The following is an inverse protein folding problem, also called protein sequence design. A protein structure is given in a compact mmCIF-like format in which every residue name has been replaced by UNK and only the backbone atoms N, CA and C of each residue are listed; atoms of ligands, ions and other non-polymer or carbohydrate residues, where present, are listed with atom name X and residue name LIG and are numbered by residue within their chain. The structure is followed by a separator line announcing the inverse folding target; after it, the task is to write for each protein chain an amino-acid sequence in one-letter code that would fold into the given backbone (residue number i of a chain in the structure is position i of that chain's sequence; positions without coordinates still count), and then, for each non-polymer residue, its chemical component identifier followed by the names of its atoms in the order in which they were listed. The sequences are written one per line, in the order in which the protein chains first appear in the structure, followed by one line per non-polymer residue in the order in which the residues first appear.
data_IF_002504093991
#
_entry.id   IF_002504093991
#
_cell.length_a   1.000
_cell.length_b   1.000
_cell.length_c   1.000
_cell.angle_alpha   90.00
_cell.angle_beta   90.00
_cell.angle_gamma   90.00
#
_symmetry.space_group_name_H-M   'P 1'
#
loop_
_entity.id
_entity.type
_entity.pdbx_description
1 polymer ?
#
# COMPACT_ATOMS: atom_id res chain seq x y z
N UNK A 1 -18.74 5.41 -8.81
CA UNK A 1 -17.83 5.31 -8.04
C UNK A 1 -17.76 5.76 -6.88
N UNK A 2 -18.08 4.68 -6.10
CA UNK A 2 -18.27 4.66 -4.54
C UNK A 2 -16.93 3.43 -4.36
N UNK A 3 -16.16 3.29 -4.61
CA UNK A 3 -14.86 2.52 -4.33
C UNK A 3 -15.11 0.68 -3.90
N UNK A 4 -14.12 0.22 -3.14
CA UNK A 4 -14.27 -1.46 -3.58
C UNK A 4 -15.51 -1.72 -2.76
N UNK A 5 -15.68 -1.10 -1.92
CA UNK A 5 -16.96 -1.64 -0.65
C UNK A 5 -18.30 -0.93 -1.14
N UNK A 6 -18.61 -0.72 -2.67
CA UNK A 6 -19.65 -0.04 -3.37
C UNK A 6 -20.96 -1.09 -2.83
N UNK A 7 -21.70 -0.08 -2.58
CA UNK A 7 -22.82 -0.14 -2.40
C UNK A 7 -23.89 -0.45 -3.43
N UNK A 8 -23.79 0.39 -5.14
CA UNK A 8 -23.83 0.26 -6.04
C UNK A 8 -23.83 -0.91 -6.49
N UNK A 9 -22.89 -1.59 -6.45
CA UNK A 9 -22.25 -2.86 -7.00
C UNK A 9 -23.54 -4.02 -6.77
N UNK A 10 -23.29 -3.97 -5.28
CA UNK A 10 -24.29 -4.83 -4.61
C UNK A 10 -25.55 -4.93 -5.26
N UNK A 11 -26.09 -3.89 -5.40
CA UNK A 11 -27.33 -3.54 -5.85
C UNK A 11 -27.88 -3.61 -7.32
N UNK A 12 -26.44 -3.62 -8.23
CA UNK A 12 -26.79 -4.49 -9.45
C UNK A 12 -26.66 -5.53 -9.95
N UNK A 13 -25.45 -6.08 -9.45
CA UNK A 13 -24.83 -7.72 -9.29
C UNK A 13 -25.05 -8.49 -8.16
N UNK A 14 -25.81 -8.11 -7.00
CA UNK A 14 -25.78 -9.08 -5.81
C UNK A 14 -24.43 -8.54 -5.05
N UNK A 15 -24.49 -9.21 -3.75
CA UNK A 15 -24.47 -8.94 -2.93
C UNK A 15 -22.35 -10.01 -3.28
N UNK A 16 -21.60 -9.22 -3.32
CA UNK A 16 -20.56 -9.88 -3.45
C UNK A 16 -19.39 -8.86 -2.50
N UNK A 17 -18.64 -9.63 -1.42
CA UNK A 17 -17.45 -8.35 -0.80
C UNK A 17 -16.09 -8.95 -1.16
N UNK A 18 -15.26 -7.89 -0.80
CA UNK A 18 -13.52 -7.77 -1.34
C UNK A 18 -13.26 -8.65 -0.96
N UNK A 19 -12.56 -10.00 -1.10
CA UNK A 19 -11.61 -10.57 -0.52
C UNK A 19 -10.30 -10.61 -0.16
N UNK A 20 -9.71 -10.46 1.08
CA UNK A 20 -8.34 -10.13 1.21
C UNK A 20 -7.47 -11.55 0.56
N UNK A 21 -6.35 -10.17 0.02
CA UNK A 21 -5.30 -11.10 -0.93
C UNK A 21 -4.09 -11.98 -0.25
N UNK A 22 -4.44 -11.85 1.27
CA UNK A 22 -2.65 -12.00 2.09
C UNK A 22 -1.62 -11.63 1.49
N UNK A 23 -1.88 -10.05 1.33
CA UNK A 23 -1.11 -8.74 1.30
C UNK A 23 -1.28 -7.69 2.07
N UNK A 24 -0.39 -7.29 2.68
CA UNK A 24 -0.47 -6.06 3.26
C UNK A 24 0.38 -4.74 2.37
N UNK A 25 0.05 -3.89 2.75
CA UNK A 25 0.81 -2.66 2.38
C UNK A 25 1.49 -1.57 3.08
N UNK A 26 2.34 -1.60 3.32
CA UNK A 26 2.72 0.09 4.80
C UNK A 26 3.20 1.05 3.55
N UNK A 27 2.39 2.09 3.72
CA UNK A 27 2.74 3.39 2.68
C UNK A 27 3.78 4.48 2.93
N UNK A 28 4.61 5.29 2.49
CA UNK A 28 5.21 5.78 3.88
C UNK A 28 5.35 7.35 2.52
N UNK A 29 5.96 8.37 3.24
CA UNK A 29 6.05 9.57 3.01
C UNK A 29 7.53 10.01 3.84
N UNK A 30 8.68 10.28 2.92
CA UNK A 30 10.14 11.00 3.45
C UNK A 30 10.36 11.86 2.61
N UNK A 31 11.85 12.38 3.08
CA UNK A 31 12.07 13.58 2.27
C UNK A 31 13.24 12.45 1.11
N UNK A 32 12.94 13.61 -0.01
CA UNK A 32 14.08 13.09 -0.96
C UNK A 32 15.77 12.44 -0.85
N UNK A 33 16.33 11.62 -1.22
CA UNK A 33 17.61 11.45 -0.54
C UNK A 33 18.13 10.99 -1.80
N UNK A 34 18.66 12.57 -2.05
CA UNK A 34 19.45 13.27 -3.00
C UNK A 34 19.34 12.35 -4.20
N UNK A 35 20.38 11.43 -4.56
CA UNK A 35 20.71 10.99 -6.12
C UNK A 35 19.82 9.73 -6.19
N UNK A 36 19.71 9.08 -4.97
CA UNK A 36 18.56 7.59 -4.74
C UNK A 36 17.37 7.86 -5.47
N UNK A 37 17.18 9.07 -5.37
CA UNK A 37 15.83 9.54 -5.84
C UNK A 37 15.79 10.10 -7.25
N UNK A 38 16.46 9.74 -8.56
CA UNK A 38 16.39 10.24 -9.84
C UNK A 38 16.04 9.30 -10.68
N UNK A 39 15.56 8.31 -9.81
CA UNK A 39 14.57 7.48 -11.05
C UNK A 39 13.25 7.57 -10.99
N UNK A 40 12.34 7.92 -12.06
CA UNK A 40 11.23 8.13 -12.10
C UNK A 40 10.52 7.21 -10.65
N UNK A 41 10.91 6.20 -10.62
CA UNK A 41 10.57 4.87 -9.47
C UNK A 41 11.99 3.71 -9.89
N UNK A 42 11.87 3.47 -8.48
CA UNK A 42 12.84 2.09 -8.03
C UNK A 42 11.46 0.71 -7.17
N UNK A 43 12.04 0.15 -8.12
CA UNK A 43 11.46 -1.51 -7.84
C UNK A 43 12.55 -2.46 -7.17
N UNK A 44 12.30 -2.67 -5.83
CA UNK A 44 13.13 -3.72 -5.14
C UNK A 44 12.65 -4.64 -4.98
N UNK A 45 12.54 -6.19 -5.12
CA UNK A 45 12.23 -7.55 -4.89
C UNK A 45 13.31 -7.95 -4.10
N UNK A 46 12.55 -8.70 -2.59
CA UNK A 46 13.24 -9.22 -1.87
C UNK A 46 12.50 -10.62 -1.91
N UNK A 47 13.32 -11.73 -0.77
CA UNK A 47 13.13 -12.90 -0.28
C UNK A 47 11.52 -12.72 0.41
N UNK A 48 11.24 -14.24 0.51
CA UNK A 48 9.50 -14.54 0.96
C UNK A 48 8.54 -13.81 0.14
N UNK A 49 8.59 -13.33 -0.74
CA UNK A 49 7.71 -12.26 -1.76
C UNK A 49 7.69 -10.99 -1.19
N UNK A 50 8.60 -10.22 -0.60
CA UNK A 50 8.35 -8.72 -0.15
C UNK A 50 9.03 -8.00 -1.21
N UNK A 51 8.16 -6.67 -1.26
CA UNK A 51 8.32 -5.96 -2.38
C UNK A 51 8.72 -4.41 -1.94
N UNK A 52 9.36 -3.87 -2.28
CA UNK A 52 9.39 -2.19 -1.90
C UNK A 52 9.59 -1.52 -2.92
N UNK A 53 8.64 -0.68 -3.47
CA UNK A 53 8.63 0.52 -4.28
C UNK A 53 8.59 1.93 -4.14
N UNK A 54 9.52 2.84 -3.93
CA UNK A 54 9.91 4.54 -4.28
C UNK A 54 9.37 5.29 -5.63
N UNK A 55 9.02 6.06 -4.91
CA UNK A 55 8.98 7.42 -5.90
C UNK A 55 8.94 8.62 -5.86
N UNK A 56 9.07 9.86 -6.64
CA UNK A 56 9.14 10.85 -6.64
C UNK A 56 7.53 11.20 -6.07
N UNK A 57 7.14 11.95 -4.97
CA UNK A 57 6.13 12.64 -4.67
C UNK A 57 5.61 14.05 -4.81
N UNK A 58 6.56 14.69 -4.43
CA UNK A 58 6.52 15.95 -4.53
C UNK A 58 7.79 16.88 -5.37
N UNK A 59 8.31 17.99 -5.00
CA UNK A 59 9.90 18.53 -5.12
C UNK A 59 10.54 18.38 -4.16
N UNK A 60 10.00 17.54 -3.01
CA UNK A 60 11.09 17.68 -1.77
C UNK A 60 10.91 16.08 -0.99
N UNK A 61 10.05 15.48 -1.41
CA UNK A 61 9.53 14.56 -0.76
C UNK A 61 9.16 12.67 -1.69
N UNK A 62 9.34 11.89 -1.13
CA UNK A 62 9.13 10.67 -1.92
C UNK A 62 7.73 9.84 -1.02
N UNK A 63 7.46 8.96 -2.25
CA UNK A 63 6.55 8.17 -1.61
C UNK A 63 6.91 6.74 -1.67
N UNK A 64 6.76 5.69 -0.66
CA UNK A 64 7.28 4.54 -0.78
C UNK A 64 6.24 3.40 -0.56
N UNK A 65 6.37 2.38 -0.90
CA UNK A 65 5.43 1.17 -0.33
C UNK A 65 6.54 0.18 0.11
N UNK A 66 5.98 -0.68 1.28
CA UNK A 66 6.47 -1.83 1.47
C UNK A 66 5.17 -3.19 1.53
N UNK A 67 4.95 -4.44 0.74
CA UNK A 67 5.00 -5.44 0.57
C UNK A 67 4.68 -5.89 1.08
N UNK A 68 4.00 -7.06 1.96
CA UNK A 68 4.05 -8.55 2.61
C UNK A 68 3.30 -9.43 2.76
N UNK A 69 3.33 -10.40 2.67
CA UNK A 69 2.65 -11.65 2.92
C UNK A 69 1.93 -11.61 4.48
N UNK A 70 0.81 -11.51 4.82
CA UNK A 70 0.40 -11.15 6.36
C UNK A 70 -0.92 -12.13 6.51
N UNK A 71 -0.97 -13.29 7.16
CA UNK A 71 -2.38 -13.90 7.51
C UNK A 71 -3.52 -13.24 8.30
N UNK A 72 -2.84 -12.13 8.98
CA UNK A 72 -4.11 -11.17 9.41
C UNK A 72 -4.34 -10.03 8.53
N UNK A 73 -5.70 -9.92 8.35
CA UNK A 73 -6.15 -9.05 7.22
C UNK A 73 -5.75 -7.80 8.14
N UNK A 74 -5.80 -6.64 7.35
CA UNK A 74 -5.42 -5.24 7.89
C UNK A 74 -6.79 -4.17 7.10
N UNK A 75 -7.56 -3.66 8.15
CA UNK A 75 -8.78 -2.96 7.31
C UNK A 75 -7.94 -1.60 6.59
N UNK A 76 -9.05 -1.59 5.50
CA UNK A 76 -8.61 -0.40 4.67
C UNK A 76 -8.84 0.69 5.13
N UNK A 77 -8.38 1.39 6.08
CA UNK A 77 -8.85 2.85 6.76
C UNK A 77 -8.28 3.93 6.30
N UNK A 78 -6.49 3.74 5.68
CA UNK A 78 -5.89 4.81 4.94
C UNK A 78 -6.20 5.95 6.37
N UNK A 79 -5.92 5.28 7.55
CA UNK A 79 -5.50 6.21 8.46
C UNK A 79 -4.03 5.92 9.14
N UNK A 80 -3.46 7.30 9.24
CA UNK A 80 -2.29 6.93 9.88
C UNK A 80 -1.90 6.15 10.95
N UNK A 81 -0.67 5.45 11.10
CA UNK A 81 -0.29 4.35 11.89
C UNK A 81 -0.16 5.30 13.18
N UNK A 82 -0.47 4.91 14.40
CA UNK A 82 -0.16 5.16 15.81
C UNK A 82 1.61 5.67 15.67
N UNK A 83 2.06 6.63 16.84
CA UNK A 83 3.43 6.29 16.86
C UNK A 83 3.81 5.55 17.34
N UNK A 84 3.41 4.49 18.05
CA UNK A 84 4.13 3.23 18.52
C UNK A 84 4.23 1.89 17.25
N UNK A 85 3.09 2.37 16.64
CA UNK A 85 2.95 1.69 15.48
C UNK A 85 4.06 1.60 14.43
N UNK A 86 4.21 2.71 13.80
CA UNK A 86 4.87 3.43 13.25
C UNK A 86 6.35 3.22 13.56
N UNK A 87 6.83 3.36 15.31
CA UNK A 87 8.13 2.99 16.00
C UNK A 87 8.58 1.48 15.07
N UNK A 88 7.23 0.62 15.79
CA UNK A 88 7.65 -0.63 15.41
C UNK A 88 7.84 -1.64 14.00
N UNK A 89 7.15 -0.89 12.86
CA UNK A 89 6.94 -0.82 11.95
C UNK A 89 8.92 -0.38 11.48
N UNK A 90 9.06 0.49 11.99
CA UNK A 90 10.44 0.91 11.39
C UNK A 90 11.03 0.54 11.85
N UNK A 91 11.62 -0.17 12.91
CA UNK A 91 12.41 -0.96 13.35
C UNK A 91 12.48 -2.58 13.00
N UNK A 92 11.67 -3.14 12.71
CA UNK A 92 11.31 -4.29 12.23
C UNK A 92 11.82 -4.37 10.55
N UNK A 93 11.13 -3.41 9.70
CA UNK A 93 11.03 -3.53 8.15
C UNK A 93 12.85 -2.47 8.07
N UNK A 94 13.09 -1.45 8.60
CA UNK A 94 13.94 -0.89 8.50
C UNK A 94 15.51 -1.00 8.33
N UNK A 95 15.49 -2.31 9.19
CA UNK A 95 16.75 -2.63 10.05
C UNK A 95 17.18 -3.97 10.07
N UNK A 96 15.94 -4.31 9.93
CA UNK A 96 16.18 -6.05 10.48
C UNK A 96 15.59 -6.70 8.53
N UNK A 97 14.95 -6.06 7.88
CA UNK A 97 14.79 -6.56 6.71
C UNK A 97 15.45 -6.39 5.21
N UNK A 98 15.69 -4.79 5.09
CA UNK A 98 16.25 -4.21 3.68
C UNK A 98 17.61 -3.89 3.88
N UNK A 99 18.51 -3.58 2.98
CA UNK A 99 19.52 -3.41 2.55
C UNK A 99 19.45 -1.26 2.23
N UNK A 100 20.72 -0.83 2.50
CA UNK A 100 20.35 0.51 1.78
C UNK A 100 20.25 0.03 0.21
N UNK A 101 19.43 1.07 -0.34
CA UNK A 101 18.98 2.63 0.29
C UNK A 101 17.79 2.01 0.72
N UNK A 102 17.23 1.27 0.71
CA UNK A 102 15.43 0.84 1.12
C UNK A 102 15.77 1.34 2.50
N UNK A 103 16.28 0.74 3.37
CA UNK A 103 16.38 1.10 5.19
C UNK A 103 16.21 2.39 5.32
N UNK A 104 16.65 3.24 4.56
CA UNK A 104 16.83 5.18 4.68
C UNK A 104 15.29 5.69 4.87
N UNK A 105 15.03 4.92 3.24
CA UNK A 105 13.26 5.75 3.17
C UNK A 105 12.47 5.38 4.30
N UNK A 106 12.30 4.03 4.79
CA UNK A 106 11.56 3.76 5.88
C UNK A 106 11.95 4.40 7.51
N UNK A 107 13.41 4.26 7.43
CA UNK A 107 13.83 5.08 8.71
C UNK A 107 13.47 6.44 8.82
N UNK A 108 13.33 7.17 7.45
CA UNK A 108 12.91 8.48 7.77
C UNK A 108 11.59 8.83 6.87
N UNK A 109 10.66 8.00 7.66
CA UNK A 109 9.29 8.28 7.22
C UNK A 109 8.77 8.61 8.27
N UNK A 110 8.76 10.16 7.66
CA UNK A 110 7.10 11.24 8.34
C UNK A 110 5.77 10.91 8.48
N UNK A 111 5.50 9.57 7.54
CA UNK A 111 4.32 9.42 7.53
C UNK A 111 4.18 7.89 7.29
N UNK A 112 3.43 6.80 8.53
CA UNK A 112 3.31 5.53 7.52
C UNK A 112 1.40 5.11 7.70
N UNK A 113 0.94 4.38 6.57
CA UNK A 113 -0.34 4.13 6.51
C UNK A 113 -0.34 2.72 6.06
N UNK A 114 -0.93 1.74 7.12
CA UNK A 114 -0.77 0.65 6.64
C UNK A 114 -2.25 -0.30 6.00
N UNK A 115 -2.09 -1.09 5.04
CA UNK A 115 -3.76 -1.38 4.44
C UNK A 115 -3.42 -3.02 4.12
N UNK A 116 -4.61 -3.54 4.71
CA UNK A 116 -4.66 -4.50 3.36
C UNK A 116 -5.14 -4.68 1.94
N UNK A 117 -4.79 -5.62 1.08
CA UNK A 117 -4.64 -5.44 -0.14
C UNK A 117 -5.87 -6.46 -0.40
N UNK A 118 -7.18 -6.14 -0.74
CA UNK A 118 -8.46 -6.74 -1.18
C UNK A 118 -8.58 -6.79 -2.58
N UNK A 119 -9.16 -7.81 -2.83
CA UNK A 119 -9.39 -7.65 -4.56
C UNK A 119 -10.95 -8.55 -4.81
N UNK A 120 -11.57 -8.12 -5.88
CA UNK A 120 -12.80 -9.05 -6.48
C UNK A 120 -13.32 -9.55 -7.68
N UNK A 121 -13.86 -10.68 -7.90
CA UNK A 121 -13.54 -10.95 -9.71
C UNK A 121 -13.82 -10.31 -9.99
N UNK A 122 -13.53 -10.41 -11.58
CA UNK A 122 -13.77 -9.23 -12.34
C UNK A 122 -15.59 -9.65 -13.15
N UNK A 123 -15.73 -8.40 -13.30
CA UNK A 123 -17.33 -8.46 -14.09
C UNK A 123 -16.93 -8.56 -15.23
N UNK A 124 -18.59 -9.32 -15.73
CA UNK A 124 -18.50 -9.48 -17.14
C UNK A 124 -19.84 -7.83 -17.66
N UNK A 125 -20.00 -7.33 -16.81
CA UNK A 125 -20.69 -6.44 -17.12
C UNK A 125 -20.49 -4.53 -16.11
N UNK A 126 -20.15 -3.74 -16.46
CA UNK A 126 -20.40 -2.88 -15.59
C UNK A 126 -21.08 -1.54 -15.36
N UNK A 127 -22.22 -2.08 -16.41
CA UNK A 127 -23.52 -1.30 -16.45
C UNK A 127 -24.81 -2.41 -16.51
N UNK A 128 -26.16 -1.39 -16.00
CA UNK A 128 -26.98 -2.35 -15.95
C UNK A 128 -28.16 -0.96 -16.29
N UNK A 129 -29.25 -0.92 -16.83
CA UNK A 129 -30.00 0.09 -17.32
C UNK A 129 -29.37 1.74 -17.57
N UNK A 130 -29.76 2.47 -16.61
CA UNK A 130 -28.91 3.48 -16.66
C UNK A 130 -28.00 3.94 -15.64
N UNK A 131 -27.43 2.88 -15.28
CA UNK A 131 -26.26 3.02 -13.82
C UNK A 131 -25.21 2.42 -14.23
N UNK A 132 -24.24 3.12 -14.51
CA UNK A 132 -22.88 2.45 -14.22
C UNK A 132 -21.84 2.87 -13.33
N UNK A 133 -21.46 1.65 -13.07
CA UNK A 133 -20.25 1.44 -11.84
C UNK A 133 -19.20 2.54 -12.09
#
# INVERSE_FOLDING_TARGET
CDGLRSTVRQLLFGSDQPTYTGLTQTIGITDRIGQLDRSEMLNVYGDGGTHFITYPFNSTEACFACTFRESIADTESWRSLSTEQAIKFIHECGFARWASPVDKFISNASRLIKIGLYDRPELTTWYKDRVVL
#
